data_IF_288571320867
#
_entry.id   IF_288571320867
#
_cell.length_a   1.000
_cell.length_b   1.000
_cell.length_c   1.000
_cell.angle_alpha   90.00
_cell.angle_beta   90.00
_cell.angle_gamma   90.00
#
_symmetry.space_group_name_H-M   'P 1'
#
loop_
_entity.id
_entity.type
_entity.pdbx_description
1 polymer ?
#
# COMPACT_ATOMS: atom_id res chain seq x y z
N UNK A 1 7.25 -0.09 11.68
CA UNK A 1 7.31 0.20 10.38
C UNK A 1 7.97 1.95 10.11
N UNK A 2 8.29 2.13 10.87
CA UNK A 2 8.68 3.51 11.13
C UNK A 2 10.41 3.77 10.14
N UNK A 3 10.87 3.08 9.63
CA UNK A 3 12.44 2.95 9.22
C UNK A 3 12.05 2.57 7.57
N UNK A 4 10.91 1.86 7.37
CA UNK A 4 10.64 2.01 5.84
C UNK A 4 10.60 3.12 4.88
N UNK A 5 10.82 3.42 4.18
CA UNK A 5 10.45 4.29 3.34
C UNK A 5 9.16 4.09 2.87
N UNK A 6 8.65 5.33 2.53
CA UNK A 6 7.24 5.53 1.52
C UNK A 6 6.87 4.38 0.72
N UNK A 7 7.92 4.39 -0.37
CA UNK A 7 7.80 3.43 -1.55
C UNK A 7 7.62 1.91 -1.12
N UNK A 8 8.70 1.35 -0.33
CA UNK A 8 8.69 0.29 0.71
C UNK A 8 7.18 -0.23 0.96
N UNK A 9 7.00 0.65 1.67
CA UNK A 9 5.64 0.80 2.60
C UNK A 9 4.32 0.46 1.89
N UNK A 10 4.41 1.11 0.68
CA UNK A 10 3.41 1.05 -0.67
C UNK A 10 3.17 -0.07 -1.11
N UNK A 11 4.81 -0.63 -1.72
CA UNK A 11 4.70 -1.94 -2.46
C UNK A 11 4.58 -2.75 -1.37
N UNK A 12 4.75 -3.16 -0.21
CA UNK A 12 4.43 -4.00 0.68
C UNK A 12 3.05 -4.34 1.09
N UNK A 13 2.02 -2.79 1.30
CA UNK A 13 0.79 -2.83 1.00
C UNK A 13 -0.01 -3.53 -0.29
N UNK A 14 0.45 -3.19 -0.71
CA UNK A 14 -0.39 -3.71 -2.96
C UNK A 14 0.19 -5.12 -2.81
N UNK A 15 1.28 -5.29 -2.09
CA UNK A 15 1.79 -7.02 -2.17
C UNK A 15 0.92 -7.70 -1.45
N UNK A 16 0.63 -7.03 -0.06
CA UNK A 16 0.19 -8.03 0.91
C UNK A 16 -1.69 -7.89 0.60
N UNK A 17 -2.05 -7.22 -0.05
CA UNK A 17 -3.31 -7.09 -0.60
C UNK A 17 -3.39 -8.22 -1.93
N UNK A 18 -2.33 -8.36 -2.86
CA UNK A 18 -2.58 -9.02 -3.92
C UNK A 18 -2.73 -10.70 -3.75
N UNK A 19 -1.73 -10.41 -2.10
CA UNK A 19 -1.54 -12.37 -1.98
C UNK A 19 -2.67 -12.97 -0.98
N UNK A 20 -3.30 -12.14 -0.02
CA UNK A 20 -4.19 -12.06 0.69
C UNK A 20 -3.59 -12.43 2.17
N UNK A 21 -2.87 -11.57 2.61
CA UNK A 21 -2.12 -11.65 3.75
C UNK A 21 -3.32 -11.28 4.75
N UNK A 22 -2.82 -11.65 6.39
CA UNK A 22 -3.30 -11.62 7.44
C UNK A 22 -4.65 -9.76 7.13
N UNK A 23 -5.33 -9.58 7.31
CA UNK A 23 -6.30 -8.22 7.27
C UNK A 23 -6.06 -7.52 8.63
N UNK A 24 -4.97 -7.89 9.88
CA UNK A 24 -4.64 -6.96 10.86
C UNK A 24 -3.13 -6.61 9.97
N UNK A 25 -2.57 -7.26 9.20
CA UNK A 25 -1.63 -7.01 8.90
C UNK A 25 -1.31 -5.85 7.96
N UNK A 26 -2.33 -6.16 7.05
CA UNK A 26 -2.47 -5.09 5.86
C UNK A 26 -2.84 -4.00 6.80
N UNK A 27 -3.95 -3.83 7.86
CA UNK A 27 -4.44 -2.30 8.77
C UNK A 27 -3.39 -1.96 9.09
N UNK A 28 -2.01 -2.54 9.56
CA UNK A 28 -1.36 -1.67 10.71
C UNK A 28 -0.45 -0.64 8.74
N UNK A 29 -0.32 -1.50 7.58
CA UNK A 29 0.36 -1.04 6.44
C UNK A 29 -0.31 0.35 5.96
N UNK A 30 -1.56 0.19 6.27
CA UNK A 30 -2.95 1.19 6.03
C UNK A 30 -2.36 2.24 6.90
N UNK A 31 -2.66 2.35 8.33
CA UNK A 31 -2.51 2.80 8.85
C UNK A 31 -0.96 3.75 8.91
N UNK A 32 -0.18 3.19 8.94
CA UNK A 32 1.45 4.21 8.85
C UNK A 32 1.05 4.78 7.57
N UNK A 33 0.84 4.01 6.42
CA UNK A 33 0.91 5.08 5.61
C UNK A 33 -0.05 6.37 5.54
N UNK A 34 -1.10 6.37 6.15
CA UNK A 34 -2.17 7.27 6.28
C UNK A 34 -1.05 8.13 7.22
N UNK A 35 -0.39 8.33 8.10
CA UNK A 35 0.21 8.56 9.47
C UNK A 35 1.13 9.50 8.60
N UNK A 36 1.56 8.80 7.53
CA UNK A 36 2.99 9.88 6.64
C UNK A 36 2.11 10.34 5.34
N UNK A 37 0.72 10.60 5.87
CA UNK A 37 -0.17 11.71 4.62
C UNK A 37 -0.59 10.99 2.94
N UNK A 38 0.17 9.88 3.34
CA UNK A 38 0.01 9.24 2.01
C UNK A 38 -1.74 8.50 1.35
N UNK A 39 -2.22 9.53 -0.14
CA UNK A 39 -3.32 9.45 -0.12
C UNK A 39 -3.44 8.20 -0.74
N UNK A 40 -3.70 7.24 -0.44
CA UNK A 40 -4.32 5.78 -0.51
C UNK A 40 -5.51 5.53 -1.76
N UNK A 41 -6.24 5.96 -1.33
CA UNK A 41 -7.75 6.33 -2.52
C UNK A 41 -6.93 6.97 -3.95
N UNK A 42 -6.48 7.63 -3.79
CA UNK A 42 -5.72 8.46 -4.91
C UNK A 42 -4.47 7.04 -5.85
N UNK A 43 -3.85 7.02 -5.11
CA UNK A 43 -3.50 5.63 -5.74
C UNK A 43 -4.05 4.77 -6.17
N UNK A 44 -5.18 3.86 -5.58
CA UNK A 44 -5.36 3.02 -6.20
C UNK A 44 -6.63 3.64 -7.29
N UNK A 45 -6.77 4.28 -7.22
CA UNK A 45 -7.64 4.94 -8.56
C UNK A 45 -6.59 4.66 -9.57
N UNK A 46 -5.55 5.33 -9.29
CA UNK A 46 -4.08 5.08 -10.64
C UNK A 46 -4.06 3.56 -10.74
N UNK A 47 -4.04 2.97 -10.20
CA UNK A 47 -3.68 1.40 -10.69
C UNK A 47 -4.60 1.21 -10.84
N UNK A 48 -6.10 1.11 -10.56
CA UNK A 48 -6.70 0.65 -11.39
C UNK A 48 -6.99 1.03 -13.07
N UNK A 49 -6.26 1.99 -12.88
CA UNK A 49 -6.59 2.72 -14.53
C UNK A 49 -5.37 2.22 -15.14
N UNK A 50 -4.17 1.99 -15.23
CA UNK A 50 -3.13 1.56 -15.82
C UNK A 50 -2.24 0.08 -15.28
N UNK A 51 -2.90 -0.96 -15.79
CA UNK A 51 -2.54 -2.13 -14.74
C UNK A 51 -0.84 -2.50 -15.03
N UNK A 52 -0.49 -1.78 -16.46
CA UNK A 52 1.16 -2.12 -16.55
C UNK A 52 2.03 -1.40 -15.65
N UNK A 53 1.74 -1.10 -14.76
CA UNK A 53 2.35 -0.57 -13.63
C UNK A 53 2.64 -1.86 -12.21
N UNK A 54 2.04 -3.01 -12.49
CA UNK A 54 2.20 -4.29 -11.98
C UNK A 54 3.38 -5.14 -11.68
N UNK A 55 4.58 -4.78 -12.24
CA UNK A 55 5.92 -5.70 -12.67
C UNK A 55 6.76 -5.26 -11.50
#
# INVERSE_FOLDING_TARGET
>A
MEKLSVNSLLQAYILAKKIGLDPDFIKLLELELRRRSVNLKKIMLFQKRDPSLSS
#
